data_IF_149013843458
#
_entry.id   IF_149013843458
#
_cell.length_a   1.000
_cell.length_b   1.000
_cell.length_c   1.000
_cell.angle_alpha   90.00
_cell.angle_beta   90.00
_cell.angle_gamma   90.00
#
_symmetry.space_group_name_H-M   'P 1'
#
loop_
_entity.id
_entity.type
_entity.pdbx_description
1 polymer ?
#
# COMPACT_ATOMS: atom_id res chain seq x y z
N UNK A 1 -3.32 -64.15 12.69
CA UNK A 1 -4.14 -62.86 12.48
C UNK A 1 -2.73 -61.60 12.02
N UNK A 2 -1.87 -61.13 11.05
CA UNK A 2 -1.17 -60.18 10.73
C UNK A 2 -1.57 -58.80 11.00
N UNK A 3 -1.41 -58.06 11.86
CA UNK A 3 -1.48 -56.36 11.70
C UNK A 3 -0.78 -56.00 10.71
N UNK A 4 -0.80 -54.97 10.20
CA UNK A 4 -0.39 -54.32 9.18
C UNK A 4 -0.48 -53.20 9.69
N UNK A 5 0.88 -52.44 9.98
CA UNK A 5 0.76 -51.31 10.80
C UNK A 5 1.05 -50.32 9.47
N UNK A 6 -0.04 -49.85 9.39
CA UNK A 6 0.33 -47.75 8.14
C UNK A 6 1.69 -47.46 8.51
N UNK A 7 2.25 -46.86 8.05
CA UNK A 7 2.93 -45.67 8.18
C UNK A 7 2.45 -44.58 7.38
N UNK A 8 1.91 -43.64 8.24
CA UNK A 8 1.67 -42.65 7.85
C UNK A 8 2.80 -41.71 7.64
N UNK A 9 3.74 -41.67 6.89
CA UNK A 9 4.77 -40.83 6.24
C UNK A 9 4.43 -39.18 6.64
N UNK A 10 3.99 -38.59 7.02
CA UNK A 10 4.04 -37.20 7.67
C UNK A 10 5.50 -36.41 6.39
N UNK A 11 5.05 -35.53 5.59
CA UNK A 11 5.79 -34.70 4.31
C UNK A 11 5.56 -33.69 5.54
N UNK A 12 6.84 -33.38 5.65
CA UNK A 12 6.99 -31.96 5.93
C UNK A 12 6.86 -30.98 4.85
N UNK A 13 5.57 -29.61 5.94
CA UNK A 13 4.92 -29.17 4.87
C UNK A 13 6.13 -27.97 4.65
N UNK A 14 6.63 -27.61 3.57
CA UNK A 14 7.45 -26.45 3.36
C UNK A 14 6.58 -25.36 3.08
N UNK A 15 7.29 -24.52 4.11
CA UNK A 15 6.69 -23.20 4.39
C UNK A 15 6.79 -22.76 2.82
N UNK A 16 5.51 -22.24 2.55
CA UNK A 16 5.35 -21.68 0.99
C UNK A 16 5.95 -20.61 0.92
N UNK A 17 6.68 -19.80 0.15
CA UNK A 17 7.30 -18.75 0.14
C UNK A 17 6.59 -17.41 0.21
N UNK A 18 6.01 -16.43 1.39
CA UNK A 18 5.25 -15.59 1.48
C UNK A 18 5.79 -14.13 0.67
N UNK A 19 4.99 -13.63 0.26
CA UNK A 19 5.18 -12.36 -0.64
C UNK A 19 4.52 -11.02 0.08
N UNK A 20 5.02 -9.91 0.39
CA UNK A 20 4.42 -8.93 0.24
C UNK A 20 3.32 -8.31 -0.75
N UNK A 21 2.76 -8.00 -0.90
CA UNK A 21 1.67 -7.73 -2.15
C UNK A 21 0.95 -7.00 -1.71
N UNK A 22 1.22 -5.71 -2.59
CA UNK A 22 -0.09 -4.42 -2.29
C UNK A 22 -0.82 -4.21 -3.86
N UNK A 23 -1.81 -4.10 -3.63
CA UNK A 23 -3.45 -3.37 -4.45
C UNK A 23 -3.12 -2.55 -4.07
N UNK A 24 -2.79 -1.87 -5.43
CA UNK A 24 -2.77 -0.34 -5.35
C UNK A 24 -3.55 0.32 -6.49
N UNK A 25 -4.13 2.09 -6.14
CA UNK A 25 -4.70 2.60 -6.94
C UNK A 25 -3.62 3.50 -7.74
N UNK A 26 -4.26 3.42 -8.98
CA UNK A 26 -2.67 3.89 -9.94
C UNK A 26 -3.32 5.53 -10.33
N UNK A 27 -2.25 6.55 -9.60
CA UNK A 27 -2.63 7.96 -9.47
C UNK A 27 -2.65 8.59 -11.25
N UNK A 28 -3.18 9.72 -11.49
CA UNK A 28 -3.14 10.45 -13.01
C UNK A 28 -1.58 11.36 -12.48
N UNK A 29 -1.15 11.43 -13.77
CA UNK A 29 -0.18 11.93 -14.03
C UNK A 29 0.08 13.48 -13.14
N UNK A 30 -0.69 14.25 -13.58
CA UNK A 30 -1.35 15.16 -12.05
C UNK A 30 -0.74 15.22 -10.85
N UNK A 31 -1.10 14.21 -10.17
CA UNK A 31 -0.92 13.40 -8.96
C UNK A 31 0.67 12.66 -8.79
N UNK A 32 1.11 12.28 -9.88
CA UNK A 32 2.60 12.17 -9.90
C UNK A 32 3.48 13.38 -10.11
N UNK A 33 3.12 14.69 -10.73
CA UNK A 33 3.81 15.46 -11.02
C UNK A 33 3.93 16.24 -9.61
N UNK A 34 2.67 16.67 -8.59
CA UNK A 34 2.72 16.45 -7.44
C UNK A 34 3.85 15.86 -6.17
N UNK A 35 3.97 14.82 -6.75
CA UNK A 35 5.20 13.48 -6.21
C UNK A 35 6.25 14.07 -6.39
N UNK A 36 6.75 14.86 -7.61
CA UNK A 36 7.59 14.91 -8.02
C UNK A 36 8.48 15.94 -7.53
N UNK A 37 7.17 17.36 -7.35
CA UNK A 37 7.71 18.43 -6.98
C UNK A 37 7.66 18.48 -5.23
N UNK A 38 7.43 18.01 -4.95
CA UNK A 38 7.64 17.73 -3.69
C UNK A 38 8.81 16.81 -3.39
N UNK A 39 9.72 16.04 -3.99
CA UNK A 39 10.59 15.21 -4.45
C UNK A 39 11.60 15.95 -4.70
N UNK A 40 12.03 16.67 -6.05
CA UNK A 40 12.45 17.88 -6.14
C UNK A 40 13.06 19.12 -4.87
N UNK A 41 11.87 19.33 -3.66
CA UNK A 41 11.91 20.19 -2.75
C UNK A 41 12.57 19.68 -1.47
N UNK A 42 12.26 18.23 -1.19
CA UNK A 42 13.60 17.42 -0.20
C UNK A 42 14.55 16.92 -0.82
N UNK A 43 15.07 16.88 -2.27
CA UNK A 43 16.06 16.91 -2.56
C UNK A 43 17.18 17.87 -2.48
N UNK A 44 16.47 18.92 -2.75
CA UNK A 44 17.25 20.74 -2.25
C UNK A 44 17.68 20.47 -0.93
N UNK A 45 17.34 19.72 0.00
CA UNK A 45 17.54 19.62 1.44
C UNK A 45 18.45 18.37 1.73
N UNK A 46 19.17 17.57 0.58
CA UNK A 46 19.53 16.49 0.87
C UNK A 46 18.57 15.15 1.16
N UNK A 47 17.50 15.35 1.06
CA UNK A 47 16.67 14.26 1.40
C UNK A 47 16.05 13.09 -0.13
N UNK A 48 16.37 12.06 -0.07
CA UNK A 48 16.07 11.57 -1.24
C UNK A 48 14.63 10.17 -1.06
N UNK A 49 13.66 10.89 -1.91
CA UNK A 49 12.49 9.91 -2.15
C UNK A 49 12.21 9.15 -2.40
N UNK A 50 11.11 8.12 -2.25
CA UNK A 50 10.94 6.73 -2.88
C UNK A 50 10.98 7.02 -4.83
N UNK A 51 10.01 7.89 -4.77
CA UNK A 51 10.05 8.42 -6.29
C UNK A 51 11.30 9.09 -7.10
N UNK A 52 12.37 9.68 -5.51
CA UNK A 52 13.74 9.61 -6.86
C UNK A 52 14.30 8.79 -6.69
N UNK A 53 13.97 7.42 -6.13
CA UNK A 53 14.64 6.32 -6.33
C UNK A 53 14.16 5.29 -7.37
N UNK A 54 13.04 5.99 -8.39
CA UNK A 54 12.52 5.21 -9.09
C UNK A 54 11.42 4.18 -8.59
N UNK A 55 10.76 4.21 -7.37
CA UNK A 55 9.80 4.07 -6.98
C UNK A 55 8.67 4.44 -7.39
N UNK A 56 7.21 3.53 -8.39
CA UNK A 56 6.08 4.47 -8.61
C UNK A 56 5.48 4.70 -7.50
N UNK A 57 4.90 6.24 -7.91
CA UNK A 57 3.98 6.53 -6.94
C UNK A 57 2.78 5.87 -6.81
N UNK A 58 2.14 5.72 -6.10
CA UNK A 58 0.84 4.68 -5.66
C UNK A 58 0.27 5.11 -4.37
N UNK A 59 -1.48 4.54 -4.50
CA UNK A 59 -2.12 4.68 -3.35
C UNK A 59 -2.54 3.28 -2.72
N UNK A 60 -1.78 2.84 -1.85
CA UNK A 60 -2.28 1.48 -1.44
C UNK A 60 -3.77 1.56 -1.01
N UNK A 61 -4.34 0.22 -1.53
CA UNK A 61 -5.63 0.26 -1.25
C UNK A 61 -5.57 -1.18 -0.18
N UNK A 62 -5.29 -2.07 -0.62
CA UNK A 62 -4.75 -3.35 0.46
C UNK A 62 -3.26 -4.28 0.25
N UNK A 63 -2.68 -3.74 1.38
CA UNK A 63 -1.26 -4.41 1.64
C UNK A 63 -1.31 -6.03 2.42
N UNK A 64 -0.87 -6.80 2.06
CA UNK A 64 -0.79 -7.46 3.09
C UNK A 64 0.17 -9.13 3.01
N UNK A 65 0.45 -9.88 3.21
CA UNK A 65 1.34 -10.88 2.88
C UNK A 65 0.24 -12.54 2.18
N UNK A 66 0.94 -12.91 1.41
CA UNK A 66 0.17 -13.44 -0.13
C UNK A 66 1.22 -15.05 0.33
N UNK A 67 0.53 -16.45 0.10
CA UNK A 67 1.45 -17.22 -0.29
C UNK A 67 1.76 -16.99 -1.98
N UNK A 68 3.00 -17.44 -2.68
CA UNK A 68 3.45 -17.23 -3.70
C UNK A 68 2.14 -17.48 -4.77
N UNK A 69 1.80 -18.68 -4.68
CA UNK A 69 0.85 -19.64 -5.23
C UNK A 69 -0.88 -18.73 -5.65
N UNK A 70 -0.77 -17.34 -4.65
CA UNK A 70 -1.99 -16.61 -4.69
C UNK A 70 -1.98 -15.71 -5.86
N UNK A 71 -0.80 -15.14 -6.38
CA UNK A 71 -0.83 -14.40 -7.57
C UNK A 71 -1.83 -14.54 -9.15
N UNK A 72 -1.77 -15.43 -9.40
CA UNK A 72 -3.06 -15.61 -10.78
C UNK A 72 -4.33 -15.23 -10.08
N UNK A 73 -4.83 -15.52 -8.84
CA UNK A 73 -6.30 -15.62 -8.32
C UNK A 73 -6.07 -14.29 -8.26
N UNK A 74 -5.03 -13.64 -7.14
CA UNK A 74 -5.19 -11.92 -7.29
C UNK A 74 -4.87 -11.05 -8.21
N UNK A 75 -4.54 -11.36 -9.60
CA UNK A 75 -4.63 -10.71 -10.63
C UNK A 75 -5.86 -10.77 -11.25
N UNK A 76 -6.74 -11.74 -11.43
CA UNK A 76 -8.05 -12.28 -11.32
C UNK A 76 -8.80 -11.71 -11.13
N UNK A 77 -8.90 -11.05 -9.35
CA UNK A 77 -9.67 -10.36 -8.69
C UNK A 77 -9.27 -8.82 -9.16
N UNK A 78 -7.81 -8.29 -9.25
CA UNK A 78 -7.73 -6.95 -9.79
C UNK A 78 -8.48 -6.87 -11.54
N UNK A 79 -7.97 -7.88 -11.91
CA UNK A 79 -8.65 -7.30 -13.26
C UNK A 79 -9.89 -7.31 -13.21
N UNK A 80 -10.95 -8.06 -12.03
CA UNK A 80 -12.63 -7.90 -12.33
C UNK A 80 -13.09 -6.86 -12.03
N UNK A 81 -12.15 -6.53 -10.93
CA UNK A 81 -12.47 -4.72 -10.28
C UNK A 81 -12.30 -3.91 -11.41
N UNK A 82 -10.88 -3.50 -12.30
CA UNK A 82 -10.81 -2.48 -12.88
C UNK A 82 -11.43 -2.72 -13.98
N UNK A 83 -12.55 -4.01 -14.87
CA UNK A 83 -13.20 -4.13 -15.36
C UNK A 83 -14.48 -3.29 -14.88
N UNK A 84 -15.14 -2.67 -13.99
CA UNK A 84 -16.31 -2.32 -13.24
C UNK A 84 -15.76 -0.66 -12.89
N UNK A 85 -14.68 -0.99 -12.51
CA UNK A 85 -13.87 0.47 -12.54
C UNK A 85 -14.16 1.87 -13.60
N UNK A 86 -14.53 2.79 -12.81
CA UNK A 86 -14.50 4.70 -13.73
C UNK A 86 -13.48 5.02 -12.98
N UNK A 87 -12.78 5.64 -14.05
CA UNK A 87 -11.89 6.95 -13.34
C UNK A 87 -12.69 7.77 -12.61
N UNK A 88 -11.93 8.20 -11.28
CA UNK A 88 -12.30 8.97 -10.14
C UNK A 88 -11.65 10.24 -9.76
N UNK A 89 -12.17 10.94 -8.85
CA UNK A 89 -11.60 12.38 -8.69
C UNK A 89 -10.47 11.79 -7.40
N UNK A 90 -8.95 12.03 -7.44
CA UNK A 90 -8.18 11.72 -6.09
C UNK A 90 -7.50 13.35 -5.66
N UNK A 91 -7.58 13.67 -4.54
CA UNK A 91 -7.17 14.90 -4.80
C UNK A 91 -5.92 14.65 -3.18
N UNK A 92 -5.05 15.21 -3.48
CA UNK A 92 -3.84 15.38 -2.43
C UNK A 92 -4.25 16.75 -1.73
N UNK A 93 -3.99 16.09 -0.46
CA UNK A 93 -5.04 17.84 0.59
C UNK A 93 -3.65 18.43 1.16
N UNK A 94 -2.20 17.67 1.18
CA UNK A 94 -1.58 18.34 2.29
C UNK A 94 -0.14 17.03 2.90
N UNK A 95 0.66 17.32 3.59
CA UNK A 95 1.32 16.81 4.23
C UNK A 95 1.12 15.91 5.46
N UNK A 96 1.96 14.92 5.62
CA UNK A 96 2.00 14.08 6.76
C UNK A 96 3.15 13.77 7.49
N UNK A 97 3.50 13.90 8.43
CA UNK A 97 4.88 13.35 9.55
C UNK A 97 4.05 12.60 10.03
N UNK A 98 5.06 11.35 10.22
CA UNK A 98 4.25 10.57 11.35
C UNK A 98 5.78 10.97 12.48
N UNK A 99 5.08 10.39 14.16
CA UNK A 99 6.23 10.28 14.96
C UNK A 99 7.89 9.46 14.58
N UNK A 100 7.60 8.19 14.07
CA UNK A 100 8.95 7.57 13.16
C UNK A 100 9.67 8.04 12.00
N UNK A 101 8.66 9.54 11.74
CA UNK A 101 9.54 10.47 10.53
C UNK A 101 9.08 9.78 8.99
N UNK A 102 8.15 9.03 9.31
CA UNK A 102 7.42 8.89 8.06
C UNK A 102 6.79 9.90 7.18
N UNK A 103 6.80 10.72 5.93
CA UNK A 103 6.31 11.83 5.49
C UNK A 103 5.62 11.43 4.34
N UNK A 104 4.25 11.76 3.58
CA UNK A 104 3.35 11.39 3.10
C UNK A 104 2.70 12.27 2.30
N UNK A 105 2.30 12.87 0.92
CA UNK A 105 1.15 13.69 0.81
C UNK A 105 -0.24 12.75 1.54
N UNK A 106 -0.98 13.45 1.84
CA UNK A 106 -2.22 13.09 2.77
C UNK A 106 -3.32 13.18 1.02
N UNK A 107 -3.66 12.12 0.90
CA UNK A 107 -4.93 11.67 -0.11
C UNK A 107 -6.07 11.90 0.67
N UNK A 108 -6.96 12.77 0.09
CA UNK A 108 -8.51 12.68 0.54
C UNK A 108 -9.22 11.15 0.33
N UNK A 109 -9.64 11.01 1.65
CA UNK A 109 -10.69 9.52 1.65
C UNK A 109 -12.06 9.70 1.08
N UNK A 110 -12.12 10.16 0.05
CA UNK A 110 -12.86 9.72 -0.95
C UNK A 110 -14.17 8.75 -0.97
N UNK A 111 -15.40 9.20 -0.58
CA UNK A 111 -16.31 7.72 -1.00
C UNK A 111 -15.92 6.43 -2.16
N UNK A 112 -15.65 7.43 -3.32
CA UNK A 112 -15.53 6.20 -4.43
C UNK A 112 -14.17 5.39 -3.91
N UNK A 113 -12.77 6.10 -3.69
CA UNK A 113 -11.85 5.47 -3.10
C UNK A 113 -11.71 4.84 -1.87
N UNK A 114 -12.45 5.17 -0.91
CA UNK A 114 -12.60 3.88 0.02
C UNK A 114 -13.69 2.70 -0.19
N UNK A 115 -14.53 2.91 -1.58
CA UNK A 115 -15.36 1.89 -1.79
C UNK A 115 -14.42 1.01 -2.56
N UNK A 116 -13.74 1.19 -3.27
CA UNK A 116 -12.56 0.53 -4.43
C UNK A 116 -11.69 -0.22 -3.10
N UNK A 117 -11.39 0.34 -2.02
CA UNK A 117 -10.26 -0.08 -1.06
C UNK A 117 -11.04 -1.61 -0.49
N UNK A 118 -12.32 -0.83 0.20
CA UNK A 118 -12.94 -2.08 1.02
C UNK A 118 -13.36 -2.94 -0.27
N UNK A 119 -13.73 -2.68 -1.64
CA UNK A 119 -13.90 -3.88 -2.46
C UNK A 119 -12.65 -4.94 -2.70
N UNK A 120 -11.32 -4.10 -2.53
CA UNK A 120 -10.08 -4.93 -3.21
C UNK A 120 -9.62 -5.82 -1.95
N UNK A 121 -10.02 -5.42 -0.23
CA UNK A 121 -9.75 -5.90 0.83
C UNK A 121 -10.64 -7.34 0.94
N UNK A 122 -11.68 -7.02 0.94
CA UNK A 122 -13.12 -8.06 0.50
C UNK A 122 -12.50 -9.28 -0.66
N UNK A 123 -11.95 -9.06 -1.90
CA UNK A 123 -12.04 -9.91 -2.91
C UNK A 123 -10.47 -10.30 -2.54
N UNK A 124 -9.27 -10.09 -1.67
CA UNK A 124 -8.18 -10.69 -1.81
C UNK A 124 -7.93 -11.30 -0.31
N UNK A 125 -8.61 -10.59 1.04
CA UNK A 125 -8.73 -11.36 2.10
C UNK A 125 -8.47 -12.85 1.81
N UNK A 126 -9.74 -13.19 1.25
CA UNK A 126 -9.53 -15.07 1.63
C UNK A 126 -8.46 -15.65 0.99
N UNK A 127 -7.19 -14.97 -0.03
CA UNK A 127 -6.11 -15.55 -0.69
C UNK A 127 -5.20 -15.05 0.49
N UNK A 128 -5.33 -14.66 1.34
CA UNK A 128 -3.87 -14.18 2.72
C UNK A 128 -3.18 -14.93 2.86
N UNK A 129 -2.02 -15.00 3.32
CA UNK A 129 -2.05 -15.78 4.65
C UNK A 129 -2.58 -15.44 6.02
N UNK A 130 -2.63 -16.35 7.04
CA UNK A 130 -3.13 -16.63 7.95
C UNK A 130 -2.38 -16.32 9.30
N UNK A 131 -1.11 -16.34 9.10
CA UNK A 131 -0.08 -16.86 10.36
C UNK A 131 1.07 -15.43 10.68
N UNK A 132 0.31 -14.36 10.73
CA UNK A 132 0.68 -13.36 10.50
C UNK A 132 1.25 -12.38 11.89
N UNK A 133 2.22 -12.24 12.09
CA UNK A 133 2.90 -11.42 13.80
C UNK A 133 2.32 -9.66 13.56
N UNK A 134 1.80 -8.88 14.33
CA UNK A 134 1.93 -7.47 14.09
C UNK A 134 3.03 -7.28 14.05
N UNK A 135 3.32 -6.74 13.37
CA UNK A 135 4.49 -5.48 13.14
C UNK A 135 5.12 -4.52 14.44
N UNK A 136 6.12 -4.70 15.04
CA UNK A 136 6.28 -3.51 16.04
C UNK A 136 6.42 -2.45 16.38
N UNK A 137 6.07 -1.98 15.47
CA UNK A 137 5.41 -0.22 15.08
C UNK A 137 4.20 -0.79 15.34
N UNK A 138 3.17 -1.14 15.08
CA UNK A 138 1.90 -1.29 15.87
C UNK A 138 1.99 -1.22 17.38
N UNK A 139 2.63 -1.32 18.08
CA UNK A 139 2.49 -1.34 19.41
C UNK A 139 2.15 0.24 19.47
N UNK A 140 2.41 1.05 18.83
CA UNK A 140 2.20 2.85 18.83
C UNK A 140 0.31 3.21 18.42
N UNK A 141 0.19 2.28 17.31
CA UNK A 141 -0.90 2.09 16.67
C UNK A 141 -2.41 1.16 17.31
N UNK A 142 -2.16 0.69 18.47
CA UNK A 142 -3.41 -0.06 19.38
C UNK A 142 -4.87 -0.60 18.62
N UNK A 143 -5.17 1.50 18.32
CA UNK A 143 -7.02 1.34 17.31
C UNK A 143 -6.51 0.11 16.55
N UNK A 144 -5.35 0.14 15.79
CA UNK A 144 -5.42 -0.56 14.05
C UNK A 144 -5.31 -2.54 14.37
N UNK A 145 -5.23 -2.99 15.54
CA UNK A 145 -4.62 -4.12 15.81
C UNK A 145 -5.88 -5.26 15.15
N UNK A 146 -7.24 -4.86 15.74
CA UNK A 146 -8.39 -5.68 15.78
C UNK A 146 -8.32 -6.29 13.54
N UNK A 147 -7.80 -4.35 13.11
CA UNK A 147 -8.29 -4.43 11.78
C UNK A 147 -6.85 -5.67 11.03
N UNK A 148 -5.98 -5.74 11.44
CA UNK A 148 -4.84 -6.78 11.33
C UNK A 148 -5.10 -7.94 11.24
N UNK A 149 -5.63 -8.43 12.79
CA UNK A 149 -5.86 -9.39 13.63
C UNK A 149 -6.58 -10.16 12.05
N UNK A 150 -7.88 -9.33 12.04
CA UNK A 150 -8.87 -10.03 11.23
C UNK A 150 -8.59 -9.81 9.63
N UNK A 151 -7.76 -8.65 8.98
CA UNK A 151 -7.77 -8.54 7.89
C UNK A 151 -6.01 -8.70 7.44
N UNK A 152 -5.28 -9.02 8.13
CA UNK A 152 -3.58 -8.68 7.81
C UNK A 152 -3.44 -7.62 7.23
N UNK A 153 -3.92 -6.59 7.54
CA UNK A 153 -3.56 -5.05 6.93
C UNK A 153 -4.17 -4.16 8.28
N UNK A 154 -3.40 -3.45 8.60
CA UNK A 154 -4.06 -1.76 9.56
C UNK A 154 -4.95 -1.01 9.22
N UNK A 155 -4.36 -1.04 7.80
CA UNK A 155 -5.20 0.03 6.53
C UNK A 155 -6.03 -0.17 6.35
N UNK A 156 -7.29 -0.87 6.45
CA UNK A 156 -8.51 -1.27 5.91
C UNK A 156 -9.79 -0.74 6.55
N UNK A 157 -10.63 -0.92 6.20
CA UNK A 157 -12.14 -0.10 6.41
C UNK A 157 -12.36 1.48 6.94
N UNK A 158 -12.44 1.51 8.45
CA UNK A 158 -12.61 2.44 9.57
C UNK A 158 -10.93 3.24 9.41
N UNK A 159 -10.05 1.88 9.37
CA UNK A 159 -8.74 2.77 9.43
C UNK A 159 -7.95 3.06 8.46
N UNK A 160 -9.07 3.03 7.13
CA UNK A 160 -8.70 3.57 5.67
C UNK A 160 -7.49 4.37 5.63
N UNK A 161 -6.31 4.59 5.57
CA UNK A 161 -5.90 5.96 5.75
C UNK A 161 -4.85 6.15 4.60
N UNK A 162 -5.60 6.70 2.89
CA UNK A 162 -4.96 6.70 1.96
C UNK A 162 -4.04 7.80 1.90
N UNK A 163 -2.34 7.42 1.46
CA UNK A 163 -0.95 8.43 0.64
C UNK A 163 -0.35 8.14 -0.05
N UNK A 164 0.32 8.79 -0.52
CA UNK A 164 1.15 8.66 -1.16
C UNK A 164 2.45 9.33 -0.54
N UNK A 165 3.68 7.88 -0.31
CA UNK A 165 4.58 7.89 0.33
C UNK A 165 5.99 8.68 -0.38
N UNK A 166 6.75 9.56 0.43
CA UNK A 166 7.59 10.14 0.25
C UNK A 166 8.88 9.61 0.37
N UNK A 167 8.78 9.69 2.16
CA UNK A 167 9.78 9.36 2.86
C UNK A 167 9.47 7.83 4.08
N UNK A 168 10.66 6.89 4.58
CA UNK A 168 10.54 6.09 5.53
C UNK A 168 11.58 6.48 7.00
N UNK A 169 11.09 6.97 7.60
CA UNK A 169 12.66 6.96 8.79
C UNK A 169 13.56 7.54 8.54
N UNK A 170 12.90 9.19 7.98
CA UNK A 170 14.04 10.02 7.97
C UNK A 170 14.78 10.66 8.90
N UNK A 171 16.06 10.15 8.84
CA UNK A 171 17.06 10.77 9.53
C UNK A 171 17.79 12.37 9.81
N UNK A 172 16.97 12.79 8.35
CA UNK A 172 17.63 14.05 8.44
C UNK A 172 17.07 15.30 9.18
N UNK A 173 18.11 16.06 10.27
CA UNK A 173 17.38 16.87 10.41
C UNK A 173 16.19 18.56 10.25
N UNK A 174 17.03 18.62 8.32
CA UNK A 174 16.16 19.73 8.13
C UNK A 174 14.63 19.02 7.68
N UNK A 175 14.33 17.92 7.86
CA UNK A 175 13.12 17.81 7.67
C UNK A 175 12.03 18.35 8.52
N UNK A 176 12.24 18.46 9.28
CA UNK A 176 11.66 19.64 10.68
C UNK A 176 10.95 20.98 9.90
N UNK A 177 12.46 21.68 9.77
CA UNK A 177 12.74 22.85 9.16
C UNK A 177 11.59 22.44 7.49
N UNK A 178 11.72 21.65 6.55
CA UNK A 178 10.52 21.06 5.67
C UNK A 178 9.23 21.53 5.80
N UNK A 179 9.11 21.27 7.28
CA UNK A 179 7.66 20.78 7.34
C UNK A 179 6.93 22.01 7.65
N UNK A 180 7.68 22.70 8.55
CA UNK A 180 7.64 24.43 9.01
C UNK A 180 7.71 25.66 7.83
N UNK A 181 8.36 25.45 6.14
CA UNK A 181 8.51 25.89 5.77
C UNK A 181 7.14 25.87 4.96
N UNK A 182 6.39 24.56 4.51
CA UNK A 182 5.78 24.11 3.50
C UNK A 182 4.35 24.48 4.16
N UNK A 183 4.00 24.69 5.70
CA UNK A 183 3.03 25.02 6.23
C UNK A 183 2.23 25.92 5.71
N UNK A 184 2.50 27.12 5.66
CA UNK A 184 1.33 28.42 5.13
C UNK A 184 0.88 27.61 3.70
N UNK A 185 1.69 26.92 3.05
CA UNK A 185 1.47 26.42 1.35
C UNK A 185 1.88 24.99 1.61
N UNK A 186 0.94 24.60 1.94
CA UNK A 186 1.30 22.67 1.49
C UNK A 186 0.89 22.14 0.73
N UNK A 187 1.86 21.07 -0.20
CA UNK A 187 0.95 20.51 -1.47
C UNK A 187 -0.43 19.97 -1.58
N UNK A 188 -0.68 20.66 -2.23
CA UNK A 188 -2.32 20.20 -2.87
C UNK A 188 -2.25 19.91 -4.07
N UNK A 189 -2.76 18.75 -5.16
CA UNK A 189 -2.96 18.44 -6.53
C UNK A 189 -4.19 18.26 -6.66
N UNK A 190 -5.07 18.29 -7.69
CA UNK A 190 -5.84 17.35 -8.29
C UNK A 190 -5.88 16.19 -9.29
N UNK A 191 -6.57 15.24 -9.65
CA UNK A 191 -6.53 14.36 -10.20
C UNK A 191 -7.07 13.35 -10.55
N UNK A 192 -6.73 12.44 -10.62
CA UNK A 192 -7.90 10.95 -10.40
C UNK A 192 -7.04 9.91 -10.06
N UNK A 193 -8.12 8.47 -10.17
CA UNK A 193 -7.51 7.22 -10.36
C UNK A 193 -7.75 6.63 -11.42
N UNK A 194 -6.43 6.27 -12.17
CA UNK A 194 -6.40 5.87 -13.42
C UNK A 194 -6.61 4.23 -13.86
N UNK A 195 -6.49 3.81 -12.65
CA UNK A 195 -6.34 2.10 -13.04
C UNK A 195 -5.96 1.89 -11.07
N UNK A 196 -6.09 -0.14 -11.23
CA UNK A 196 -5.99 -0.16 -10.26
C UNK A 196 -4.78 -2.00 -10.40
N UNK A 197 -3.64 -1.35 -9.79
CA UNK A 197 -2.06 -2.30 -9.63
C UNK A 197 -2.34 -3.41 -8.77
N UNK A 198 -1.48 -3.89 -8.83
CA UNK A 198 -0.79 -5.49 -8.46
C UNK A 198 0.66 -5.42 -8.54
N UNK A 199 1.35 -5.18 -6.95
CA UNK A 199 2.64 -5.75 -7.42
C UNK A 199 3.56 -6.22 -6.04
N UNK A 200 4.71 -6.68 -5.94
CA UNK A 200 5.09 -6.99 -4.78
C UNK A 200 6.16 -5.74 -4.32
N UNK A 201 5.79 -5.69 -2.76
CA UNK A 201 6.56 -4.50 -2.04
C UNK A 201 7.62 -4.56 -1.39
N UNK A 202 8.89 -3.98 -1.40
CA UNK A 202 9.55 -4.00 -0.02
C UNK A 202 9.08 -3.69 1.78
N UNK A 203 9.61 -3.94 2.30
CA UNK A 203 9.87 -3.82 3.96
C UNK A 203 9.07 -2.39 4.11
N UNK A 204 9.35 -1.38 3.50
CA UNK A 204 8.67 0.10 3.19
C UNK A 204 7.39 -0.04 2.73
N UNK A 205 6.86 -1.00 2.26
CA UNK A 205 5.44 -0.99 1.37
C UNK A 205 6.09 -0.39 -0.13
N UNK A 206 6.80 -0.05 -0.34
CA UNK A 206 7.13 0.44 -1.78
C UNK A 206 7.53 -0.48 -2.79
N UNK A 207 6.85 -0.28 -4.06
CA UNK A 207 6.79 -1.37 -5.33
C UNK A 207 8.23 -1.47 -5.79
N UNK A 208 8.41 -2.67 -5.65
CA UNK A 208 9.65 -3.46 -6.72
C UNK A 208 9.37 -4.51 -7.73
N UNK A 209 8.25 -4.29 -7.94
CA UNK A 209 8.17 -5.46 -9.15
C UNK A 209 6.54 -4.95 -9.24
N UNK A 210 6.09 -4.45 -10.25
CA UNK A 210 5.12 -5.10 -10.60
C UNK A 210 4.29 -6.39 -11.29
N UNK A 211 3.40 -6.60 -10.81
CA UNK A 211 2.61 -7.94 -11.37
C UNK A 211 1.71 -7.88 -12.18
N UNK A 212 0.82 -7.05 -12.03
CA UNK A 212 -0.08 -6.33 -13.37
C UNK A 212 -0.72 -5.62 -12.81
N UNK A 213 -1.17 -4.51 -14.04
CA UNK A 213 -1.64 -2.80 -14.04
C UNK A 213 -2.75 -3.16 -14.86
N UNK A 214 -4.34 -2.77 -14.56
CA UNK A 214 -5.22 -2.15 -15.18
C UNK A 214 -5.80 -1.06 -15.13
N UNK A 215 -6.46 -0.25 -16.37
CA UNK A 215 -6.84 0.96 -16.50
C UNK A 215 -8.69 0.76 -16.24
N UNK A 216 -9.09 1.80 -15.91
CA UNK A 216 -10.75 2.20 -15.48
C UNK A 216 -10.45 2.64 -17.16
N UNK A 217 -12.05 2.17 -16.96
CA UNK A 217 -12.66 3.03 -17.82
C UNK A 217 -12.90 4.40 -17.81
N UNK A 218 -12.77 4.93 -18.79
CA UNK A 218 -12.97 6.41 -18.68
C UNK A 218 -13.93 6.89 -18.35
#
# INVERSE_FOLDING_TARGET
MALIAALVTAYPSQAEDRLSIDIYAIPSPSIVDAVTEASVDLAARGMTTFHAQGHPAHVTLYLTQYPASAAPALKAAVAKAAKACRSFPLTVTGLQRTASNWLFLKVERSAPLQRLADEMTLAAEPLRSHDLAPPSWMKEYPAKLPAFERYGSPNVFMQFDPHLTLLANEANPDLGKYMADVASRPPRAEGGVTGIGLGIVDANGQLVRTLAEYRCKA
#
